data_IF_287028532926
#
_entry.id   IF_287028532926
#
_cell.length_a   1.000
_cell.length_b   1.000
_cell.length_c   1.000
_cell.angle_alpha   90.00
_cell.angle_beta   90.00
_cell.angle_gamma   90.00
#
_symmetry.space_group_name_H-M   'P 1'
#
loop_
_entity.id
_entity.type
_entity.pdbx_description
1 polymer ?
#
# COMPACT_ATOMS: atom_id res chain seq x y z
N UNK A 1 9.90 25.30 -3.67
CA UNK A 1 11.06 25.40 -3.49
C UNK A 1 11.86 26.01 -2.22
N UNK A 2 11.17 25.40 -1.64
CA UNK A 2 11.83 25.90 -0.10
C UNK A 2 12.97 24.81 0.62
N UNK A 3 12.96 23.68 -0.19
CA UNK A 3 13.99 22.78 0.38
C UNK A 3 15.38 23.09 -0.49
N UNK A 4 15.00 23.19 -1.62
CA UNK A 4 16.53 23.94 -2.26
C UNK A 4 17.03 24.95 -2.45
N UNK A 5 16.51 25.85 -1.43
CA UNK A 5 16.78 27.12 -0.36
C UNK A 5 18.09 27.00 0.62
N UNK A 6 16.89 26.14 1.13
CA UNK A 6 17.42 25.88 2.66
C UNK A 6 18.83 24.62 1.87
N UNK A 7 19.24 24.35 1.14
CA UNK A 7 20.52 23.64 1.03
C UNK A 7 21.58 24.25 -0.28
N UNK A 8 21.14 25.34 -0.17
CA UNK A 8 22.00 27.05 -1.55
C UNK A 8 21.74 26.29 -2.76
N UNK A 9 20.92 25.67 -3.37
CA UNK A 9 20.47 24.80 -4.57
C UNK A 9 19.83 26.65 -5.05
N UNK A 10 20.37 26.67 -6.37
CA UNK A 10 19.98 27.57 -7.27
C UNK A 10 18.74 26.84 -8.33
N UNK A 11 17.96 27.05 -8.06
CA UNK A 11 16.72 26.47 -8.94
C UNK A 11 16.95 27.04 -10.06
N UNK A 12 16.88 26.61 -11.78
CA UNK A 12 17.14 27.47 -13.10
C UNK A 12 15.39 28.07 -13.31
N UNK A 13 14.94 27.46 -13.51
CA UNK A 13 13.45 27.52 -13.58
C UNK A 13 12.51 26.18 -13.02
N UNK A 14 11.44 26.91 -12.29
CA UNK A 14 10.49 26.22 -12.04
C UNK A 14 9.14 25.72 -12.65
N UNK A 15 9.40 24.13 -13.09
CA UNK A 15 8.61 24.01 -14.40
C UNK A 15 6.93 23.72 -13.97
N UNK A 16 6.95 23.36 -12.95
CA UNK A 16 5.47 22.90 -12.24
C UNK A 16 5.85 22.33 -10.62
N UNK A 17 5.10 23.26 -9.94
CA UNK A 17 4.52 22.80 -8.29
C UNK A 17 3.41 22.01 -8.39
N UNK A 18 3.55 20.67 -7.34
CA UNK A 18 2.24 19.95 -7.16
C UNK A 18 1.95 19.78 -5.48
N UNK A 19 0.75 19.73 -5.14
CA UNK A 19 0.26 19.97 -3.57
C UNK A 19 -0.64 18.66 -3.59
N UNK A 20 -0.57 17.75 -3.52
CA UNK A 20 -1.05 16.36 -3.46
C UNK A 20 -1.36 15.38 -2.11
N UNK A 21 -2.15 14.65 -1.32
CA UNK A 21 -2.21 14.00 -0.54
C UNK A 21 -2.45 12.68 -1.49
N UNK A 22 -1.07 11.61 -0.94
CA UNK A 22 -1.55 10.46 -1.29
C UNK A 22 -2.15 9.68 -0.43
N UNK A 23 -2.98 8.67 -0.14
CA UNK A 23 -3.56 8.24 1.01
C UNK A 23 -2.83 6.58 0.79
N UNK A 24 -2.53 6.67 1.80
CA UNK A 24 -1.80 5.00 2.18
C UNK A 24 -2.67 4.21 3.18
N UNK A 25 -2.95 2.76 2.48
CA UNK A 25 -4.04 1.83 3.20
C UNK A 25 -3.53 1.05 4.60
N UNK A 26 -3.84 1.60 5.66
CA UNK A 26 -3.14 1.14 6.92
C UNK A 26 -3.90 -0.11 7.43
N UNK A 27 -5.06 0.32 7.09
CA UNK A 27 -5.94 -1.26 7.92
C UNK A 27 -7.55 -1.22 6.72
N UNK A 28 -8.35 -2.18 7.08
CA UNK A 28 -9.59 -2.08 6.71
C UNK A 28 -10.63 -2.88 6.84
N UNK A 29 -11.72 -2.96 7.17
CA UNK A 29 -13.03 -3.74 6.89
C UNK A 29 -13.56 -4.38 5.35
N UNK A 30 -12.48 -5.55 4.88
CA UNK A 30 -12.77 -6.12 3.37
C UNK A 30 -13.85 -6.29 3.61
N UNK A 31 -14.58 -7.18 4.60
CA UNK A 31 -15.99 -7.84 3.89
C UNK A 31 -16.97 -6.88 4.22
N UNK A 32 -17.13 -5.78 5.35
CA UNK A 32 -18.28 -4.49 4.84
C UNK A 32 -18.12 -4.03 3.86
N UNK A 33 -16.79 -3.61 3.50
CA UNK A 33 -16.77 -2.73 2.01
C UNK A 33 -17.45 -3.62 0.76
N UNK A 34 -17.15 -4.78 0.98
CA UNK A 34 -18.05 -5.86 -0.22
C UNK A 34 -19.37 -5.80 -0.40
N UNK A 35 -19.63 -5.58 1.30
CA UNK A 35 -21.67 -6.10 1.32
C UNK A 35 -22.02 -4.14 0.95
N UNK A 36 -21.25 -3.46 1.17
CA UNK A 36 -21.98 -2.37 0.35
C UNK A 36 -22.04 -2.27 -0.85
N UNK A 37 -21.22 -3.07 -1.71
CA UNK A 37 -21.61 -3.51 -3.16
C UNK A 37 -23.06 -4.07 -3.47
N UNK A 38 -23.54 -4.46 -2.58
CA UNK A 38 -25.09 -5.14 -2.29
C UNK A 38 -25.17 -6.04 -3.52
N UNK A 39 -24.25 -6.60 -4.27
CA UNK A 39 -23.81 -7.57 -5.09
C UNK A 39 -24.04 -7.15 -6.22
N UNK A 40 -23.09 -5.64 -6.35
CA UNK A 40 -22.70 -5.24 -7.91
C UNK A 40 -21.65 -5.91 -8.16
N UNK A 41 -20.85 -6.45 -8.83
CA UNK A 41 -19.88 -6.14 -9.52
C UNK A 41 -18.89 -5.23 -9.32
N UNK A 42 -17.31 -5.10 -8.87
CA UNK A 42 -16.86 -4.09 -9.10
C UNK A 42 -15.36 -4.39 -9.62
N UNK A 43 -14.86 -3.38 -9.86
CA UNK A 43 -13.28 -3.40 -10.56
C UNK A 43 -12.50 -1.86 -10.24
N UNK A 44 -11.01 -2.55 -10.23
CA UNK A 44 -10.23 -1.08 -10.21
C UNK A 44 -10.00 -0.66 -8.86
N UNK A 45 -9.84 0.51 -8.66
CA UNK A 45 -9.83 1.23 -7.44
C UNK A 45 -11.10 1.21 -6.82
N UNK A 46 -12.31 0.86 -7.25
CA UNK A 46 -13.64 0.69 -6.68
C UNK A 46 -14.14 -0.76 -5.63
N UNK A 47 -13.18 -1.64 -6.68
CA UNK A 47 -12.83 -3.36 -5.70
C UNK A 47 -11.86 -3.23 -4.75
N UNK A 48 -10.95 -1.93 -4.24
CA UNK A 48 -9.84 -1.95 -3.52
C UNK A 48 -8.93 -3.16 -3.93
N UNK A 49 -8.57 -2.87 -5.74
CA UNK A 49 -7.63 -3.09 -6.04
C UNK A 49 -6.49 -2.76 -6.28
N UNK A 50 -5.17 -2.52 -5.70
CA UNK A 50 -4.46 -1.93 -6.10
C UNK A 50 -3.34 -2.38 -4.98
N UNK A 51 -1.62 -1.89 -5.53
CA UNK A 51 -0.63 -2.27 -4.47
C UNK A 51 -0.79 -1.35 -3.30
N UNK A 52 -0.81 -2.37 -2.17
CA UNK A 52 -1.05 -1.34 -0.27
C UNK A 52 -0.19 -0.44 -0.46
N UNK A 53 1.26 -0.28 -1.02
CA UNK A 53 2.08 0.59 -0.42
C UNK A 53 2.40 1.50 -1.97
N UNK A 54 2.38 1.24 -3.02
CA UNK A 54 2.73 2.02 -4.69
C UNK A 54 1.44 2.48 -5.34
N UNK A 55 0.33 1.86 -5.30
CA UNK A 55 -1.12 2.62 -5.12
C UNK A 55 -0.95 1.68 -6.57
N UNK A 56 -0.75 1.14 -7.09
CA UNK A 56 -0.47 0.72 -8.40
C UNK A 56 -1.66 -0.25 -8.63
N UNK A 57 -2.48 -0.16 -9.58
CA UNK A 57 -3.61 -0.74 -9.81
C UNK A 57 -3.89 -1.63 -11.21
N UNK A 58 -3.07 -1.01 -12.24
CA UNK A 58 -2.76 -1.48 -13.20
C UNK A 58 -2.33 -3.06 -13.22
N UNK A 59 -1.39 -3.58 -12.72
CA UNK A 59 -1.67 -4.87 -12.57
C UNK A 59 -2.55 -5.88 -11.90
N UNK A 60 -3.21 -5.54 -11.35
CA UNK A 60 -5.00 -6.16 -10.76
C UNK A 60 -6.03 -5.49 -11.51
N UNK A 61 -5.80 -4.87 -12.42
CA UNK A 61 -6.51 -4.51 -13.74
C UNK A 61 -6.86 -5.36 -14.44
N UNK A 62 -5.45 -5.81 -14.95
CA UNK A 62 -5.13 -6.67 -15.92
C UNK A 62 -5.57 -8.22 -15.23
N UNK A 63 -5.06 -8.43 -14.16
CA UNK A 63 -4.89 -9.93 -14.06
C UNK A 63 -6.70 -10.23 -13.36
N UNK A 64 -7.11 -9.21 -13.23
CA UNK A 64 -8.81 -9.14 -13.21
C UNK A 64 -9.35 -9.92 -14.41
N UNK A 65 -9.22 -8.94 -15.45
CA UNK A 65 -9.38 -8.46 -16.59
C UNK A 65 -9.13 -10.17 -17.21
N UNK A 66 -8.10 -10.31 -17.17
CA UNK A 66 -7.56 -12.36 -17.76
C UNK A 66 -8.56 -12.74 -16.56
N UNK A 67 -8.60 -13.49 -15.64
CA UNK A 67 -9.46 -14.03 -14.76
C UNK A 67 -11.26 -14.19 -15.73
N UNK A 68 -11.62 -12.68 -15.45
CA UNK A 68 -13.12 -12.59 -16.44
C UNK A 68 -12.55 -13.81 -17.37
N UNK A 69 -12.10 -13.17 -18.56
CA UNK A 69 -11.66 -13.97 -19.92
C UNK A 69 -11.84 -15.46 -19.79
N UNK A 70 -10.71 -15.84 -18.62
CA UNK A 70 -10.49 -17.36 -18.35
C UNK A 70 -11.74 -18.16 -18.14
N UNK A 71 -12.55 -17.46 -17.13
CA UNK A 71 -14.19 -18.13 -16.51
C UNK A 71 -15.58 -17.02 -17.20
N UNK A 72 -15.65 -16.93 -18.11
CA UNK A 72 -16.63 -15.53 -18.37
C UNK A 72 -18.17 -16.05 -17.15
N UNK A 73 -18.23 -15.09 -16.44
CA UNK A 73 -19.73 -15.04 -15.89
C UNK A 73 -20.62 -15.17 -16.29
N UNK A 74 -21.30 -16.29 -16.11
CA UNK A 74 -23.27 -16.85 -16.60
C UNK A 74 -23.97 -15.70 -16.26
N UNK A 75 -23.89 -14.86 -15.30
CA UNK A 75 -24.64 -14.18 -14.51
C UNK A 75 -24.42 -12.81 -13.72
N UNK A 76 -24.93 -11.81 -13.45
CA UNK A 76 -24.30 -10.42 -12.69
C UNK A 76 -23.79 -11.07 -11.13
N UNK A 77 -24.86 -12.06 -10.87
CA UNK A 77 -24.18 -12.89 -9.62
C UNK A 77 -22.52 -13.55 -9.64
N UNK A 78 -22.69 -14.25 -10.42
CA UNK A 78 -21.01 -15.06 -10.64
C UNK A 78 -19.93 -13.85 -11.13
N UNK A 79 -20.65 -13.00 -11.38
CA UNK A 79 -19.63 -11.99 -12.18
C UNK A 79 -18.85 -11.24 -10.25
N UNK A 80 -20.14 -10.70 -9.92
CA UNK A 80 -20.11 -10.31 -8.50
C UNK A 80 -18.86 -11.30 -7.42
N UNK A 81 -19.73 -12.56 -7.98
CA UNK A 81 -18.88 -14.12 -6.32
C UNK A 81 -17.04 -13.59 -7.11
N UNK A 82 -17.55 -13.67 -8.29
CA UNK A 82 -15.69 -13.57 -8.99
C UNK A 82 -14.90 -12.58 -8.77
N UNK A 83 -14.98 -11.70 -8.44
CA UNK A 83 -14.51 -9.94 -8.80
C UNK A 83 -14.08 -9.96 -7.28
N UNK A 84 -15.43 -10.26 -6.37
CA UNK A 84 -14.85 -9.84 -4.58
C UNK A 84 -14.25 -10.68 -4.44
N UNK A 85 -14.42 -11.97 -4.99
CA UNK A 85 -13.31 -13.52 -4.56
C UNK A 85 -11.99 -13.26 -4.82
N UNK A 86 -11.68 -12.52 -5.75
CA UNK A 86 -10.71 -12.29 -6.22
C UNK A 86 -10.03 -11.09 -5.31
N UNK A 87 -11.22 -10.03 -5.15
CA UNK A 87 -10.57 -8.99 -4.21
C UNK A 87 -9.96 -9.28 -2.64
N UNK A 88 -11.20 -10.16 -2.08
CA UNK A 88 -10.75 -10.42 -0.72
C UNK A 88 -9.47 -11.38 -0.76
N UNK A 89 -8.82 -12.51 -1.89
CA UNK A 89 -7.45 -13.00 -2.51
C UNK A 89 -6.75 -11.86 -2.04
N UNK A 90 -6.62 -10.87 -3.02
CA UNK A 90 -5.78 -10.02 -2.52
C UNK A 90 -5.27 -9.07 -1.76
N UNK A 91 -6.79 -8.33 -0.67
CA UNK A 91 -6.67 -8.08 0.35
C UNK A 91 -5.78 -8.93 1.08
N UNK A 92 -5.76 -10.27 1.28
CA UNK A 92 -4.91 -11.13 2.18
C UNK A 92 -3.85 -11.51 1.93
N UNK A 93 -3.17 -11.20 0.74
CA UNK A 93 -2.35 -11.54 0.11
C UNK A 93 -1.54 -10.16 0.85
N UNK A 94 -1.93 -8.75 0.48
CA UNK A 94 -1.54 -7.69 0.79
C UNK A 94 -1.15 -7.50 2.22
N UNK A 95 -1.17 -8.33 3.22
CA UNK A 95 -1.35 -7.83 4.58
C UNK A 95 0.22 -7.46 5.41
N UNK A 96 1.21 -8.03 4.24
CA UNK A 96 2.50 -7.71 4.65
C UNK A 96 2.96 -6.09 4.72
N UNK A 97 2.04 -5.88 3.51
CA UNK A 97 2.58 -4.29 2.98
C UNK A 97 2.07 -2.88 3.41
N UNK A 98 0.73 -3.92 3.84
CA UNK A 98 -0.18 -2.74 4.89
C UNK A 98 0.36 -2.72 6.43
N UNK A 99 1.05 -3.97 7.13
CA UNK A 99 2.37 -4.09 7.98
C UNK A 99 3.20 -2.69 7.87
N UNK A 100 3.85 -2.97 6.70
CA UNK A 100 4.89 -2.20 6.89
C UNK A 100 4.83 -0.76 6.12
N UNK A 101 3.49 -0.30 6.29
CA UNK A 101 2.87 1.26 6.24
C UNK A 101 2.61 1.30 7.23
N UNK A 102 1.81 0.36 8.28
CA UNK A 102 1.45 0.95 9.45
C UNK A 102 3.07 1.23 10.33
N UNK A 103 3.91 0.57 10.07
CA UNK A 103 5.08 0.95 10.98
C UNK A 103 5.95 2.20 10.51
N UNK A 104 5.65 2.75 9.27
CA UNK A 104 6.30 3.80 8.68
C UNK A 104 5.81 5.01 9.07
N UNK A 105 4.11 4.72 9.12
CA UNK A 105 3.53 6.05 9.19
C UNK A 105 3.00 6.27 10.52
N UNK A 106 2.92 4.96 11.89
CA UNK A 106 2.38 5.08 13.01
C UNK A 106 3.95 5.11 14.03
N UNK A 107 4.78 4.24 13.67
CA UNK A 107 6.09 4.43 14.73
C UNK A 107 7.26 5.10 14.14
N UNK A 108 7.37 6.57 13.03
CA UNK A 108 8.24 6.82 12.46
C UNK A 108 7.76 8.32 12.58
N UNK A 109 9.01 9.04 13.04
CA UNK A 109 8.91 10.55 12.91
C UNK A 109 8.88 11.10 11.39
N UNK A 110 7.98 11.71 11.16
CA UNK A 110 7.29 12.14 9.71
C UNK A 110 8.76 12.62 9.06
N UNK A 111 9.35 13.41 9.66
CA UNK A 111 10.98 13.91 9.27
C UNK A 111 11.93 12.77 8.90
N UNK A 112 11.85 11.38 9.51
CA UNK A 112 12.92 10.35 9.44
C UNK A 112 12.31 9.43 8.47
N UNK A 113 11.31 9.41 7.94
CA UNK A 113 10.41 8.62 7.04
C UNK A 113 11.28 8.36 5.86
N UNK A 114 12.02 9.11 5.65
CA UNK A 114 12.85 8.86 3.96
C UNK A 114 14.24 8.00 4.66
N UNK A 115 14.56 7.37 5.47
CA UNK A 115 15.65 6.77 5.83
C UNK A 115 15.29 5.46 5.58
N UNK A 116 13.92 5.17 5.93
CA UNK A 116 13.03 3.82 5.24
C UNK A 116 13.02 3.67 3.96
N UNK A 117 12.89 4.95 2.98
CA UNK A 117 13.34 4.84 1.67
C UNK A 117 14.69 4.39 1.17
N UNK A 118 15.39 5.21 1.73
CA UNK A 118 16.48 5.12 1.10
C UNK A 118 17.37 4.25 2.12
N UNK A 119 17.16 2.98 2.67
CA UNK A 119 17.45 2.00 2.91
C UNK A 119 16.64 1.35 1.69
N UNK A 120 15.43 1.18 1.48
CA UNK A 120 14.51 0.41 0.93
C UNK A 120 15.32 0.19 -0.65
N UNK A 121 15.98 1.43 -1.58
CA UNK A 121 16.37 1.73 -2.43
C UNK A 121 18.23 0.97 -2.78
N UNK A 122 18.44 1.09 -1.26
CA UNK A 122 19.87 0.29 -0.59
C UNK A 122 20.06 -1.11 -1.38
N UNK A 123 18.78 -1.70 -1.27
CA UNK A 123 18.43 -3.46 -1.69
C UNK A 123 18.68 -4.21 -2.88
N UNK A 124 18.78 -4.91 -3.20
CA UNK A 124 19.21 -5.68 -4.20
C UNK A 124 17.93 -5.44 -5.04
N UNK A 125 17.94 -5.06 -6.24
CA UNK A 125 16.97 -4.47 -7.46
C UNK A 125 15.95 -5.99 -7.51
N UNK A 126 15.95 -7.07 -7.72
CA UNK A 126 15.59 -8.16 -7.61
C UNK A 126 14.54 -8.29 -6.73
N UNK A 127 14.61 -8.21 -5.37
CA UNK A 127 13.99 -7.98 -3.95
C UNK A 127 13.32 -6.76 -4.65
N UNK A 128 13.49 -5.20 -5.28
CA UNK A 128 12.95 -4.21 -4.94
C UNK A 128 11.56 -4.80 -6.03
N UNK A 129 11.96 -5.18 -7.07
CA UNK A 129 10.92 -5.32 -8.38
C UNK A 129 10.19 -6.54 -8.08
N UNK A 130 10.45 -7.61 -7.21
CA UNK A 130 9.59 -8.60 -6.40
C UNK A 130 8.40 -7.43 -5.38
N UNK A 131 8.75 -6.46 -4.97
CA UNK A 131 8.29 -5.57 -3.80
C UNK A 131 7.01 -4.78 -4.65
N UNK A 132 7.54 -4.31 -5.88
CA UNK A 132 7.13 -3.37 -6.78
C UNK A 132 6.04 -4.40 -7.35
N UNK A 133 6.01 -5.62 -7.66
CA UNK A 133 5.05 -6.35 -8.38
C UNK A 133 4.03 -7.09 -7.26
N UNK A 134 4.26 -6.63 -6.24
CA UNK A 134 3.20 -7.42 -4.63
C UNK A 134 3.41 -8.49 -4.17
N UNK A 135 4.80 -9.48 -5.34
CA UNK A 135 5.06 -10.76 -5.17
C UNK A 135 6.70 -11.26 -4.63
N UNK A 136 6.52 -10.74 -3.26
CA UNK A 136 7.15 -11.10 -2.01
C UNK A 136 6.91 -12.26 -2.07
N UNK A 137 8.37 -13.27 -1.40
CA UNK A 137 8.69 -14.46 -0.31
C UNK A 137 8.71 -14.35 1.10
N UNK A 138 8.63 -15.28 1.76
CA UNK A 138 9.20 -14.96 3.01
C UNK A 138 10.62 -14.76 3.10
N UNK A 139 11.25 -15.19 2.47
CA UNK A 139 12.94 -14.50 3.08
C UNK A 139 12.71 -13.57 2.56
N UNK A 140 11.98 -12.60 1.30
CA UNK A 140 11.82 -11.13 0.81
C UNK A 140 11.63 -10.05 2.00
N UNK A 141 10.12 -10.87 2.52
CA UNK A 141 9.49 -9.82 3.45
C UNK A 141 10.96 -9.99 5.35
N UNK A 142 11.19 -11.29 5.29
CA UNK A 142 12.52 -11.24 6.60
C UNK A 142 13.55 -10.07 6.12
N UNK A 143 14.37 -10.26 4.94
CA UNK A 143 15.33 -9.15 4.05
C UNK A 143 14.75 -7.56 4.64
N UNK A 144 13.31 -7.10 4.27
CA UNK A 144 12.90 -5.94 4.62
C UNK A 144 12.67 -5.15 5.65
N UNK A 145 12.60 -6.40 6.62
CA UNK A 145 12.51 -6.30 8.30
C UNK A 145 14.13 -6.45 8.91
N UNK A 146 15.35 -6.97 8.44
CA UNK A 146 16.41 -7.35 8.92
C UNK A 146 17.13 -6.23 8.35
N UNK A 147 18.19 -5.49 9.70
CA UNK A 147 18.95 -4.08 9.56
C UNK A 147 18.69 -3.74 10.78
N UNK A 148 19.12 -2.80 11.35
CA UNK A 148 19.62 -1.50 12.25
C UNK A 148 18.10 -0.99 11.38
N UNK A 149 16.64 -1.07 12.24
CA UNK A 149 15.84 -0.41 11.92
C UNK A 149 15.76 0.90 11.93
N UNK A 150 14.86 1.83 10.97
CA UNK A 150 14.94 3.11 10.46
C UNK A 150 13.61 3.76 11.68
N UNK A 151 13.24 3.17 12.71
CA UNK A 151 11.95 3.37 13.31
C UNK A 151 12.22 2.41 14.62
N UNK A 152 12.15 3.22 15.93
CA UNK A 152 12.39 2.91 17.61
C UNK A 152 11.21 1.26 17.55
N UNK A 153 12.07 -0.04 18.03
CA UNK A 153 11.56 -1.15 17.62
C UNK A 153 10.15 -0.93 18.72
N UNK A 154 10.02 -0.44 20.07
CA UNK A 154 8.92 -0.75 20.38
C UNK A 154 7.36 0.46 20.07
N UNK A 155 7.75 1.13 19.84
CA UNK A 155 6.55 1.86 18.32
C UNK A 155 6.44 0.82 17.38
N UNK A 156 7.29 0.44 16.27
CA UNK A 156 7.18 -0.60 15.51
C UNK A 156 5.81 -1.53 16.27
N UNK A 157 6.30 -2.14 17.40
CA UNK A 157 6.09 -3.59 17.42
C UNK A 157 4.41 -2.46 18.55
N UNK A 158 4.26 -1.57 18.65
CA UNK A 158 2.61 -0.85 19.01
C UNK A 158 1.73 -0.72 17.75
N UNK A 159 2.97 -0.24 16.69
CA UNK A 159 2.36 0.11 15.44
C UNK A 159 1.60 -1.62 14.73
N UNK A 160 2.09 -2.28 14.76
CA UNK A 160 1.54 -4.23 14.88
C UNK A 160 0.28 -4.07 15.53
N UNK A 161 0.48 -4.10 16.27
CA UNK A 161 -0.69 -4.58 17.86
C UNK A 161 -1.69 -3.53 17.27
N UNK A 162 -2.00 -2.12 16.86
CA UNK A 162 -2.88 -1.07 16.76
C UNK A 162 -3.63 -2.08 15.03
N UNK A 163 -4.57 -2.95 15.61
CA UNK A 163 -5.30 -3.21 14.87
C UNK A 163 -7.22 -2.59 14.61
N UNK A 164 -7.07 -1.58 15.47
CA UNK A 164 -8.37 -1.34 16.43
C UNK A 164 -8.93 -0.05 14.69
N UNK A 165 -10.31 0.31 14.64
CA UNK A 165 -10.72 1.75 13.57
C UNK A 165 -10.80 2.76 14.00
N UNK A 166 -9.88 2.90 15.49
CA UNK A 166 -9.70 4.49 16.41
C UNK A 166 -8.24 4.84 15.40
N UNK A 167 -7.64 5.45 14.21
CA UNK A 167 -6.81 6.21 13.73
C UNK A 167 -7.11 7.27 14.58
N UNK A 168 -6.98 7.52 16.05
CA UNK A 168 -7.58 8.88 16.49
C UNK A 168 -6.17 9.95 16.96
N UNK A 169 -5.62 9.78 16.09
CA UNK A 169 -4.19 10.60 15.83
C UNK A 169 -3.66 11.35 14.89
N UNK A 170 -4.88 11.75 14.22
CA UNK A 170 -4.50 12.77 13.15
C UNK A 170 -5.25 14.24 13.93
N UNK A 171 -5.34 14.22 15.31
CA UNK A 171 -5.79 15.57 15.84
C UNK A 171 -4.54 16.10 16.39
N UNK A 172 -3.66 16.78 15.67
CA UNK A 172 -2.96 17.93 16.30
C UNK A 172 -3.44 19.13 16.15
N UNK A 173 -4.01 20.19 16.50
CA UNK A 173 -3.60 21.49 17.25
C UNK A 173 -2.60 21.83 16.74
#
# INVERSE_FOLDING_TARGET
>A
ADYARAQGWRLMTLEREERGNLPITLTGEPQAFWQEAQGIARCGLRAGLFHATTGYSLPHAAALADLIASQPPATPQALYALTAGYAQRQWRRQRFFRLLNRMLFLAGKPDQRWQVMQRFYGLNAGLIGRFYAGRLTPLDMARLLTGKPPVPVGEALQAVLKQTPRLRAFHHD
#
